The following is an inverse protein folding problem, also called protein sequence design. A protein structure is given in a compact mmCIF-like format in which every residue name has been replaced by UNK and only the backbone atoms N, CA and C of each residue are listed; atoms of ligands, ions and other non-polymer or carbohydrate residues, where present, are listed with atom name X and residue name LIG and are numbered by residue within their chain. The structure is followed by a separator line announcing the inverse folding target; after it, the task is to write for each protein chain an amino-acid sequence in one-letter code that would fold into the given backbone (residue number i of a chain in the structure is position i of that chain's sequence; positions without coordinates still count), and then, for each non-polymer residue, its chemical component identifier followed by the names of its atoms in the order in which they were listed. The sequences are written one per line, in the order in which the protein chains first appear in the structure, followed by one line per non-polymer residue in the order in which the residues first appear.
data_IF_550801512450
#
_entry.id   IF_550801512450
#
_cell.length_a   1.000
_cell.length_b   1.000
_cell.length_c   1.000
_cell.angle_alpha   90.00
_cell.angle_beta   90.00
_cell.angle_gamma   90.00
#
_symmetry.space_group_name_H-M   'P 1'
#
loop_
_entity.id
_entity.type
_entity.pdbx_description
1 polymer ?
#
# COMPACT_ATOMS: atom_id res chain seq x y z
N UNK A 1 -26.25 -9.18 -43.26
CA UNK A 1 -25.95 -8.58 -42.07
C UNK A 1 -27.30 -8.02 -41.19
N UNK A 2 -27.37 -7.98 -40.53
CA UNK A 2 -28.65 -7.66 -39.68
C UNK A 2 -27.75 -6.86 -38.03
N UNK A 3 -27.99 -5.51 -37.60
CA UNK A 3 -26.94 -4.98 -37.03
C UNK A 3 -28.23 -4.76 -35.73
N UNK A 4 -28.30 -5.63 -34.64
CA UNK A 4 -29.44 -5.74 -33.58
C UNK A 4 -28.32 -4.51 -32.55
N UNK A 5 -29.40 -2.91 -32.84
CA UNK A 5 -28.75 -1.80 -31.14
C UNK A 5 -29.33 -2.11 -30.04
N UNK A 6 -29.06 -3.15 -28.95
CA UNK A 6 -30.00 -2.93 -28.08
C UNK A 6 -29.17 -1.90 -26.77
N UNK A 7 -29.94 -1.29 -27.02
CA UNK A 7 -30.12 0.27 -25.88
C UNK A 7 -29.95 -0.15 -24.21
N UNK A 8 -28.91 -0.48 -23.90
CA UNK A 8 -28.75 -0.93 -22.84
C UNK A 8 -29.18 -0.15 -21.10
N UNK A 9 -30.57 -0.15 -20.71
CA UNK A 9 -30.14 0.79 -19.30
C UNK A 9 -29.57 0.73 -18.25
N UNK A 10 -28.66 1.56 -17.83
CA UNK A 10 -27.65 1.66 -16.71
C UNK A 10 -28.15 2.14 -16.02
N UNK A 11 -28.90 0.71 -14.83
CA UNK A 11 -29.20 1.43 -13.54
C UNK A 11 -28.53 1.83 -13.09
N UNK A 12 -28.12 2.41 -12.02
CA UNK A 12 -27.17 3.03 -11.19
C UNK A 12 -26.95 1.94 -10.29
N UNK A 13 -26.44 1.25 -9.56
CA UNK A 13 -26.20 0.59 -8.72
C UNK A 13 -25.95 1.31 -7.44
N UNK A 14 -26.90 1.01 -5.97
CA UNK A 14 -27.07 2.54 -5.71
C UNK A 14 -25.59 1.66 -4.79
N UNK A 15 -25.23 3.08 -4.22
CA UNK A 15 -23.66 2.80 -3.71
C UNK A 15 -24.39 2.55 -2.08
N UNK A 16 -24.14 1.40 -1.65
CA UNK A 16 -24.63 1.08 0.21
C UNK A 16 -23.41 2.01 0.48
N UNK A 17 -23.34 1.73 1.66
CA UNK A 17 -22.62 2.75 2.81
C UNK A 17 -21.80 2.37 3.26
N UNK A 18 -20.83 3.73 2.55
CA UNK A 18 -19.83 3.52 2.36
C UNK A 18 -19.19 3.54 4.07
N UNK A 19 -19.13 2.06 4.57
CA UNK A 19 -18.25 1.82 5.84
C UNK A 19 -16.93 1.93 6.09
N UNK A 20 -15.99 1.11 6.88
CA UNK A 20 -14.57 1.87 7.64
C UNK A 20 -13.77 1.93 6.29
N UNK A 21 -13.82 1.62 5.13
CA UNK A 21 -12.85 1.63 3.93
C UNK A 21 -12.49 3.08 3.96
N UNK A 22 -13.29 4.16 4.03
CA UNK A 22 -13.41 5.34 4.08
C UNK A 22 -12.46 6.01 4.92
N UNK A 23 -12.70 5.50 6.08
CA UNK A 23 -11.91 5.87 7.31
C UNK A 23 -10.22 5.44 7.43
N UNK A 24 -9.95 4.07 6.67
CA UNK A 24 -8.74 3.97 6.53
C UNK A 24 -7.83 4.74 5.41
N UNK A 25 -8.97 4.65 4.37
CA UNK A 25 -8.17 5.58 2.90
C UNK A 25 -7.91 7.05 3.56
N UNK A 26 -8.76 7.70 4.09
CA UNK A 26 -8.34 8.95 4.71
C UNK A 26 -6.56 8.97 5.74
N UNK A 27 -7.11 8.04 6.93
CA UNK A 27 -5.44 7.99 7.78
C UNK A 27 -4.55 7.57 6.41
N UNK A 28 -4.55 6.57 5.54
CA UNK A 28 -3.44 6.05 5.09
C UNK A 28 -3.12 7.52 3.77
N UNK A 29 -4.23 8.43 3.29
CA UNK A 29 -3.32 9.91 2.66
C UNK A 29 -2.77 11.09 3.43
N UNK A 30 -3.22 10.83 5.12
CA UNK A 30 -2.36 11.78 5.96
C UNK A 30 -1.05 11.18 6.17
N UNK A 31 -1.32 10.01 6.23
CA UNK A 31 0.12 8.90 6.52
C UNK A 31 1.23 9.27 5.46
N UNK A 32 0.89 9.19 4.40
CA UNK A 32 1.23 9.84 3.19
C UNK A 32 2.26 10.97 3.39
N UNK A 33 1.45 12.40 3.45
CA UNK A 33 1.49 13.19 3.61
C UNK A 33 2.50 13.82 5.23
N UNK A 34 2.37 13.10 6.12
CA UNK A 34 3.11 13.06 7.13
C UNK A 34 4.82 12.12 6.87
N UNK A 35 4.66 11.00 6.07
CA UNK A 35 6.06 10.56 5.64
C UNK A 35 6.69 11.72 5.07
N UNK A 36 6.22 12.50 3.68
CA UNK A 36 6.69 13.34 3.16
C UNK A 36 7.42 14.34 4.02
N UNK A 37 6.95 15.21 4.99
CA UNK A 37 6.91 16.21 5.57
C UNK A 37 7.77 16.03 7.05
N UNK A 38 7.41 15.34 7.74
CA UNK A 38 7.84 14.52 8.80
C UNK A 38 7.75 13.24 9.02
N UNK A 39 9.07 12.08 8.35
CA UNK A 39 8.86 10.83 8.30
C UNK A 39 8.97 10.46 9.74
N UNK A 40 9.44 10.96 11.04
CA UNK A 40 9.73 10.11 12.27
C UNK A 40 8.11 10.36 13.21
N UNK A 41 7.41 11.31 12.27
CA UNK A 41 6.19 11.56 13.10
C UNK A 41 5.41 10.39 12.35
N UNK A 42 5.19 10.14 11.04
CA UNK A 42 4.36 9.43 10.26
C UNK A 42 4.81 7.42 10.39
N UNK A 43 6.33 7.28 11.11
CA UNK A 43 6.65 6.00 11.62
C UNK A 43 6.05 5.84 12.81
N UNK A 44 5.86 7.00 13.70
CA UNK A 44 5.11 6.46 15.13
C UNK A 44 3.70 6.26 14.85
N UNK A 45 3.26 7.15 14.03
CA UNK A 45 1.60 7.35 13.64
C UNK A 45 1.24 5.59 13.01
N UNK A 46 2.10 5.34 12.04
CA UNK A 46 1.83 4.00 11.20
C UNK A 46 2.56 2.49 12.19
N UNK A 47 3.52 2.63 13.08
CA UNK A 47 3.32 1.72 14.13
C UNK A 47 2.12 1.29 14.84
N UNK A 48 1.78 2.52 15.29
CA UNK A 48 0.67 2.32 16.62
C UNK A 48 -0.67 1.56 15.52
N UNK A 49 -0.70 2.32 14.27
CA UNK A 49 -1.83 1.66 13.05
C UNK A 49 -1.76 0.60 13.08
N UNK A 50 -0.64 -0.58 12.75
CA UNK A 50 -0.14 -1.60 12.67
C UNK A 50 -0.46 -2.19 13.57
N UNK A 51 -0.27 -1.75 15.26
CA UNK A 51 -0.43 -2.68 16.31
C UNK A 51 -1.94 -2.48 16.88
N UNK A 52 -3.07 -1.43 15.92
CA UNK A 52 -4.47 -1.23 16.31
C UNK A 52 -5.23 -1.65 15.07
N UNK A 53 -4.06 -2.59 14.39
CA UNK A 53 -5.11 -3.36 12.94
C UNK A 53 -5.52 -2.58 12.00
N UNK A 54 -4.16 -1.68 11.29
CA UNK A 54 -4.36 -1.23 10.20
C UNK A 54 -4.00 -2.14 8.34
N UNK A 55 -3.44 -2.72 9.12
CA UNK A 55 -2.85 -4.08 8.64
C UNK A 55 -2.08 -3.59 6.89
N UNK A 56 -2.43 -3.51 5.31
CA UNK A 56 -1.19 -3.76 4.64
C UNK A 56 -1.17 -2.07 4.22
N UNK A 57 -1.88 -1.31 5.01
CA UNK A 57 -2.06 0.33 4.79
C UNK A 57 -1.09 0.97 5.57
N UNK A 58 -0.89 0.44 6.71
CA UNK A 58 -0.59 1.07 8.15
C UNK A 58 1.09 0.59 7.44
N UNK A 59 1.23 -0.51 7.06
CA UNK A 59 2.18 -1.11 6.78
C UNK A 59 2.95 -0.34 5.19
N UNK A 60 2.51 -0.27 4.36
CA UNK A 60 3.19 0.58 3.33
C UNK A 60 3.45 2.28 3.54
N UNK A 61 2.71 2.91 4.91
CA UNK A 61 3.18 3.88 5.01
C UNK A 61 4.15 3.74 5.91
N UNK A 62 4.60 3.01 6.65
CA UNK A 62 5.65 2.94 7.38
C UNK A 62 6.85 2.24 6.52
N UNK A 63 6.92 1.85 5.80
CA UNK A 63 8.16 1.59 4.37
C UNK A 63 8.12 2.72 3.99
N UNK A 64 7.16 3.99 3.61
CA UNK A 64 7.56 5.31 3.05
C UNK A 64 7.71 6.00 4.12
N UNK A 65 7.84 6.14 5.74
CA UNK A 65 8.30 6.86 6.75
C UNK A 65 10.33 6.38 6.55
N UNK A 66 10.19 5.02 6.72
CA UNK A 66 11.51 4.63 6.46
C UNK A 66 12.19 4.98 5.59
N UNK A 67 11.62 5.29 4.01
CA UNK A 67 12.26 5.53 3.04
C UNK A 67 12.90 7.15 2.80
N UNK A 68 12.19 7.91 3.42
CA UNK A 68 12.48 9.07 3.58
C UNK A 68 13.45 9.19 4.68
N UNK A 69 13.78 8.45 5.44
CA UNK A 69 14.24 8.21 6.40
C UNK A 69 16.04 7.64 6.10
N UNK A 70 15.79 6.82 4.96
CA UNK A 70 16.97 6.20 4.16
C UNK A 70 17.14 4.69 4.61
N UNK A 71 16.25 4.59 5.35
CA UNK A 71 16.69 3.56 6.57
C UNK A 71 15.73 2.72 5.05
N UNK A 72 16.74 2.52 3.90
CA UNK A 72 15.96 1.43 3.07
C UNK A 72 16.13 0.02 3.45
N UNK A 73 16.60 -0.70 4.26
CA UNK A 73 16.22 -2.08 4.59
C UNK A 73 15.25 -2.60 5.76
N UNK A 74 14.84 -1.44 6.46
CA UNK A 74 13.51 -1.38 7.45
C UNK A 74 12.17 -1.04 6.28
N UNK A 75 12.46 0.01 4.92
CA UNK A 75 11.33 0.34 4.40
C UNK A 75 11.12 -0.91 3.79
N UNK A 76 12.07 -1.52 3.08
CA UNK A 76 11.86 -3.06 2.04
C UNK A 76 10.76 -4.27 3.15
N UNK A 77 11.58 -4.51 4.19
CA UNK A 77 10.70 -4.93 5.15
C UNK A 77 9.17 -4.77 5.40
N UNK A 78 9.22 -3.43 5.89
CA UNK A 78 7.38 -3.02 5.44
C UNK A 78 6.95 -3.34 4.34
N UNK A 79 7.50 -2.62 3.40
CA UNK A 79 6.42 -3.09 2.11
C UNK A 79 6.10 -4.56 2.25
N UNK A 80 7.17 -5.39 1.83
CA UNK A 80 6.85 -6.54 2.19
C UNK A 80 5.77 -7.19 2.76
N UNK A 81 5.86 -6.87 4.13
CA UNK A 81 5.02 -6.80 5.09
C UNK A 81 3.08 -6.31 4.90
N UNK A 82 3.13 -5.35 3.68
CA UNK A 82 2.24 -4.52 3.03
C UNK A 82 1.82 -5.23 2.22
N UNK A 83 2.53 -6.03 1.30
CA UNK A 83 2.54 -7.15 0.26
C UNK A 83 1.79 -8.28 0.37
N UNK A 84 2.42 -8.93 1.45
CA UNK A 84 2.11 -10.22 1.88
C UNK A 84 0.58 -10.04 2.68
N UNK A 85 0.37 -8.81 3.10
CA UNK A 85 -0.99 -8.54 3.73
C UNK A 85 -2.01 -8.07 2.85
N UNK A 86 -1.87 -7.86 1.79
CA UNK A 86 -2.53 -7.17 0.70
C UNK A 86 -3.00 -8.34 -0.29
N UNK A 87 -2.02 -9.28 -0.44
CA UNK A 87 -2.38 -10.96 -0.92
C UNK A 87 -3.12 -11.65 -0.31
N UNK A 88 -2.74 -11.62 1.16
CA UNK A 88 -4.12 -12.62 2.04
C UNK A 88 -5.49 -12.37 1.78
N UNK A 89 -5.42 -10.60 1.64
CA UNK A 89 -6.94 -10.06 1.55
C UNK A 89 -7.28 -9.62 0.13
N UNK A 90 -6.17 -10.30 -1.01
CA UNK A 90 -6.87 -10.33 -2.49
C UNK A 90 -6.99 -9.33 -2.98
N UNK A 91 -6.32 -7.92 -2.65
CA UNK A 91 -5.74 -6.75 -2.74
C UNK A 91 -5.29 -6.74 -4.24
N UNK A 92 -5.61 -6.01 -4.82
CA UNK A 92 -4.68 -5.86 -6.24
C UNK A 92 -3.56 -5.01 -5.92
N UNK A 93 -3.09 -3.84 -4.91
CA UNK A 93 -2.34 -3.53 -4.32
C UNK A 93 -1.00 -4.22 -4.53
N UNK A 94 -1.04 -5.61 -3.71
CA UNK A 94 0.01 -6.14 -3.72
C UNK A 94 1.25 -6.05 -4.42
N UNK A 95 1.30 -5.96 -5.82
CA UNK A 95 2.18 -6.23 -6.64
C UNK A 95 3.25 -4.46 -6.68
N UNK A 96 2.41 -3.63 -6.64
CA UNK A 96 2.61 -2.37 -6.18
C UNK A 96 3.42 -2.09 -4.78
N UNK A 97 3.26 -2.85 -3.72
CA UNK A 97 4.15 -2.99 -2.73
C UNK A 97 5.41 -4.09 -2.55
N UNK A 98 5.01 -5.03 -3.83
CA UNK A 98 5.90 -5.72 -3.73
C UNK A 98 7.51 -4.77 -4.67
N UNK A 99 7.09 -4.14 -5.74
CA UNK A 99 7.80 -3.19 -6.73
C UNK A 99 8.29 -2.25 -5.40
N UNK A 100 7.63 -1.66 -4.59
CA UNK A 100 8.47 -0.58 -3.11
C UNK A 100 9.47 -1.30 -2.87
N UNK A 101 9.25 -2.54 -2.38
CA UNK A 101 10.16 -3.80 -1.50
C UNK A 101 11.44 -4.00 -2.36
N UNK A 102 11.04 -3.79 -3.56
CA UNK A 102 12.64 -3.93 -4.56
C UNK A 102 13.28 -3.10 -4.57
N UNK A 103 12.74 -1.68 -4.64
CA UNK A 103 13.09 -0.48 -5.20
C UNK A 103 13.71 -0.06 -3.78
N UNK A 104 13.21 -0.54 -2.86
CA UNK A 104 14.15 -0.27 -1.01
C UNK A 104 15.16 -1.26 -1.13
N UNK A 105 15.53 -2.20 -1.18
CA UNK A 105 16.33 -3.58 -1.75
C UNK A 105 17.47 -3.09 -2.68
N UNK A 106 17.05 -2.41 -3.48
CA UNK A 106 17.95 -1.62 -4.75
C UNK A 106 18.84 -0.17 -3.76
N UNK A 107 17.70 0.67 -3.37
CA UNK A 107 18.29 1.55 -2.69
C UNK A 107 19.61 1.27 -1.17
N UNK A 108 18.82 -0.01 -0.77
CA UNK A 108 20.38 -0.67 -0.07
C UNK A 108 21.20 -1.08 -0.57
N UNK A 109 21.83 -1.24 -1.69
CA UNK A 109 22.51 -2.21 -2.28
C UNK A 109 22.47 -3.88 -2.36
N UNK A 110 21.68 -4.06 -2.21
CA UNK A 110 20.88 -5.39 -2.24
C UNK A 110 20.20 -6.45 -3.05
N UNK A 111 21.01 -6.43 -3.85
CA UNK A 111 20.38 -6.41 -5.58
C UNK A 111 19.89 -8.22 -5.46
N UNK A 112 20.18 -8.94 -4.59
CA UNK A 112 19.74 -10.52 -4.63
C UNK A 112 18.78 -10.21 -3.97
N UNK A 113 18.58 -9.17 -2.90
CA UNK A 113 17.26 -9.13 -1.92
C UNK A 113 16.15 -8.22 -3.31
N UNK A 114 16.22 -7.05 -3.85
CA UNK A 114 15.42 -6.77 -4.86
C UNK A 114 14.76 -7.34 -5.67
N UNK A 115 15.97 -8.87 -6.37
CA UNK A 115 15.46 -9.66 -7.38
C UNK A 115 13.97 -10.58 -6.73
N UNK A 116 14.73 -10.98 -5.55
CA UNK A 116 13.75 -11.95 -4.71
C UNK A 116 12.35 -11.03 -4.68
N UNK A 117 12.27 -9.65 -4.31
CA UNK A 117 10.88 -9.20 -3.78
C UNK A 117 10.08 -9.29 -5.15
N UNK A 118 11.02 -9.23 -6.26
CA UNK A 118 10.51 -8.55 -7.61
C UNK A 118 9.43 -9.89 -8.16
N UNK A 119 9.89 -11.50 -7.57
CA UNK A 119 9.24 -12.26 -8.06
C UNK A 119 8.24 -12.76 -7.12
N UNK A 120 7.94 -12.25 -6.14
CA UNK A 120 6.48 -12.86 -5.42
C UNK A 120 5.46 -12.49 -5.94
#
# INVERSE_FOLDING_TARGET
MILFLLAQAVTPTPMGPAGPASSDRTRYEHCIERANSDPAAAEAEAGAWRVSGGGFLASQCLGMAYSREQRWSAASAAFETAATAAEKAKDPRSSNYWAQAGNAWLAAGDASKARAASQA
#
